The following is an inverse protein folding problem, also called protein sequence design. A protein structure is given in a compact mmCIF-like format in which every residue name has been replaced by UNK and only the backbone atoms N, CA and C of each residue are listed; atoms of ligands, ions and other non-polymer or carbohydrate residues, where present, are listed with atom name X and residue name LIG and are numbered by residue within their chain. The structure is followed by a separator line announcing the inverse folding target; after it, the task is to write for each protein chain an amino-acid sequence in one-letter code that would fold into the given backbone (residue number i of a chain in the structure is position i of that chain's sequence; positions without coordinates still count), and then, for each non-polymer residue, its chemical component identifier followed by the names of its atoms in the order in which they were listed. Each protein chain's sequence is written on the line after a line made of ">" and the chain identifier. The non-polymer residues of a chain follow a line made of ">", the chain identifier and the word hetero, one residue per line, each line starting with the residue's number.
data_IF_735414111816
#
_entry.id   IF_735414111816
#
_cell.length_a   1.000
_cell.length_b   1.000
_cell.length_c   1.000
_cell.angle_alpha   90.00
_cell.angle_beta   90.00
_cell.angle_gamma   90.00
#
_symmetry.space_group_name_H-M   'P 1'
#
loop_
_entity.id
_entity.type
_entity.pdbx_description
1 polymer ?
#
# COMPACT_ATOMS: atom_id res chain seq x y z
N UNK A 1 -37.41 -40.25 -56.66
CA UNK A 1 -37.67 -38.74 -57.18
C UNK A 1 -36.46 -37.97 -57.01
N UNK A 2 -36.01 -37.64 -57.87
CA UNK A 2 -34.79 -36.44 -58.44
C UNK A 2 -36.05 -35.24 -58.38
N UNK A 3 -35.26 -34.66 -57.43
CA UNK A 3 -34.87 -32.76 -58.02
C UNK A 3 -33.44 -32.24 -57.73
N UNK A 4 -32.70 -32.11 -58.39
CA UNK A 4 -31.76 -31.14 -58.34
C UNK A 4 -31.94 -29.84 -58.55
N UNK A 5 -31.47 -28.68 -57.83
CA UNK A 5 -31.85 -27.84 -58.10
C UNK A 5 -29.89 -26.61 -57.95
N UNK A 6 -29.53 -26.20 -59.18
CA UNK A 6 -28.53 -25.40 -59.03
C UNK A 6 -28.96 -24.03 -58.56
N UNK A 7 -28.05 -23.10 -57.61
CA UNK A 7 -28.46 -21.82 -57.46
C UNK A 7 -26.72 -21.35 -57.52
N UNK A 8 -25.95 -20.85 -58.30
CA UNK A 8 -25.57 -19.47 -58.98
C UNK A 8 -24.55 -18.65 -57.63
N UNK A 9 -23.37 -18.42 -58.53
CA UNK A 9 -22.04 -18.02 -57.57
C UNK A 9 -22.90 -16.27 -58.34
N UNK A 10 -22.86 -15.58 -56.74
CA UNK A 10 -22.71 -14.25 -57.09
C UNK A 10 -21.27 -13.70 -56.30
N UNK A 11 -19.96 -13.44 -57.39
CA UNK A 11 -19.24 -12.98 -56.69
C UNK A 11 -19.27 -11.16 -56.59
N UNK A 12 -19.62 -10.29 -55.16
CA UNK A 12 -19.40 -9.51 -55.39
C UNK A 12 -17.77 -8.85 -54.80
N UNK A 13 -17.52 -8.21 -55.50
CA UNK A 13 -16.29 -7.69 -55.36
C UNK A 13 -16.57 -6.26 -54.34
N UNK A 14 -15.87 -6.32 -53.21
CA UNK A 14 -16.09 -5.48 -52.03
C UNK A 14 -14.57 -4.83 -52.31
N UNK A 15 -14.45 -3.49 -52.49
CA UNK A 15 -12.87 -2.54 -52.97
C UNK A 15 -12.45 -2.27 -51.52
N UNK A 16 -11.81 -2.80 -50.66
CA UNK A 16 -11.23 -2.51 -49.61
C UNK A 16 -10.73 -0.97 -48.95
N UNK A 17 -11.68 -0.19 -48.51
CA UNK A 17 -10.78 1.03 -48.42
C UNK A 17 -9.96 0.69 -47.28
N UNK A 18 -8.35 1.28 -47.52
CA UNK A 18 -7.55 1.34 -46.62
C UNK A 18 -8.06 2.79 -45.90
N UNK A 19 -9.20 2.64 -44.53
CA UNK A 19 -8.96 3.78 -43.36
C UNK A 19 -7.03 3.55 -42.79
N UNK A 20 -6.91 4.46 -43.19
CA UNK A 20 -5.45 4.91 -42.08
C UNK A 20 -5.98 5.36 -40.99
N UNK A 21 -6.52 4.68 -40.02
CA UNK A 21 -6.15 4.47 -38.63
C UNK A 21 -4.71 5.37 -38.19
N UNK A 22 -4.83 7.01 -37.49
CA UNK A 22 -3.75 7.30 -36.93
C UNK A 22 -4.07 6.25 -36.15
N UNK A 23 -2.45 5.95 -35.29
CA UNK A 23 -2.39 5.58 -33.85
C UNK A 23 -2.90 6.78 -32.77
N UNK A 24 -3.72 6.67 -32.31
CA UNK A 24 -3.98 7.94 -30.65
C UNK A 24 -2.70 6.89 -30.31
N UNK A 25 -1.74 8.53 -30.25
CA UNK A 25 -0.72 8.30 -29.16
C UNK A 25 -1.49 7.32 -27.52
N UNK A 26 -0.77 6.18 -27.26
CA UNK A 26 -0.90 5.63 -25.88
C UNK A 26 -0.21 6.27 -24.72
N UNK A 27 -1.40 6.99 -24.31
CA UNK A 27 -1.02 7.85 -23.16
C UNK A 27 -0.45 7.09 -22.04
N UNK A 28 0.87 6.65 -22.23
CA UNK A 28 1.75 5.94 -21.31
C UNK A 28 1.39 6.56 -19.83
N UNK A 29 0.36 6.08 -18.96
CA UNK A 29 0.19 6.37 -17.92
C UNK A 29 1.79 6.66 -16.82
N UNK A 30 2.47 8.05 -16.87
CA UNK A 30 3.91 7.95 -16.17
C UNK A 30 2.90 8.20 -14.91
N UNK A 31 2.51 7.47 -14.27
CA UNK A 31 1.89 7.51 -12.83
C UNK A 31 2.73 7.21 -11.75
N UNK A 32 4.52 7.00 -11.90
CA UNK A 32 5.37 6.45 -10.70
C UNK A 32 6.29 7.83 -11.02
N UNK A 33 6.26 9.15 -11.71
CA UNK A 33 7.73 9.76 -11.60
C UNK A 33 7.45 11.24 -11.33
N UNK A 34 6.44 11.66 -10.55
CA UNK A 34 6.04 13.02 -10.07
C UNK A 34 6.78 13.55 -8.88
N UNK A 35 7.41 12.61 -8.12
CA UNK A 35 7.52 12.89 -6.50
C UNK A 35 8.77 12.23 -5.93
N UNK A 36 9.80 11.94 -7.30
CA UNK A 36 11.33 11.63 -6.77
C UNK A 36 12.26 12.54 -6.42
N UNK A 37 12.26 13.69 -6.48
CA UNK A 37 12.75 15.10 -5.87
C UNK A 37 13.02 14.89 -4.42
N UNK A 38 14.06 14.46 -4.06
CA UNK A 38 14.72 14.71 -2.26
C UNK A 38 14.20 15.64 -1.66
N UNK A 39 13.26 16.09 -1.78
CA UNK A 39 12.56 17.53 -0.90
C UNK A 39 13.05 17.51 0.49
N UNK A 40 14.05 18.84 0.58
CA UNK A 40 14.91 19.19 1.66
C UNK A 40 14.11 19.48 2.62
N UNK A 41 14.71 18.75 3.80
CA UNK A 41 14.03 18.58 4.88
C UNK A 41 13.25 17.66 4.97
N UNK A 42 13.10 16.62 4.47
CA UNK A 42 12.20 15.18 4.33
C UNK A 42 13.76 14.12 5.25
N UNK A 43 13.02 13.39 6.24
CA UNK A 43 13.89 12.47 7.37
C UNK A 43 14.82 11.53 6.34
N UNK A 44 15.60 11.39 6.70
CA UNK A 44 16.60 10.05 6.34
C UNK A 44 16.36 8.98 7.52
N UNK A 45 15.28 8.62 7.25
CA UNK A 45 14.79 7.07 8.21
C UNK A 45 15.26 6.03 7.73
N UNK A 46 15.85 5.27 8.64
CA UNK A 46 15.97 3.73 8.06
C UNK A 46 14.38 2.96 8.60
N UNK A 47 14.80 1.26 7.77
CA UNK A 47 13.00 0.97 7.99
C UNK A 47 12.67 1.08 9.89
N UNK A 48 14.05 0.63 10.87
CA UNK A 48 13.50 0.57 11.86
C UNK A 48 12.74 1.67 12.71
N UNK A 49 13.34 2.58 11.94
CA UNK A 49 12.94 4.44 12.46
C UNK A 49 11.10 4.21 11.92
N UNK A 50 11.25 4.27 10.49
CA UNK A 50 10.02 4.19 10.43
C UNK A 50 9.02 3.06 11.10
N UNK A 51 9.51 2.05 11.12
CA UNK A 51 8.30 1.21 11.71
C UNK A 51 8.48 1.65 13.72
N UNK A 52 9.54 1.83 14.27
CA UNK A 52 9.15 2.82 15.51
C UNK A 52 8.34 4.05 15.25
N UNK A 53 8.56 4.98 14.48
CA UNK A 53 7.20 5.82 14.41
C UNK A 53 5.65 5.37 14.02
N UNK A 54 5.92 4.27 13.37
CA UNK A 54 4.31 3.78 13.10
C UNK A 54 4.08 3.12 14.32
N UNK A 55 4.43 2.22 14.92
CA UNK A 55 4.29 1.83 16.22
C UNK A 55 4.31 2.97 16.96
N UNK A 56 3.88 3.94 17.54
CA UNK A 56 3.99 5.36 18.25
C UNK A 56 2.85 6.16 18.07
N UNK A 57 2.57 5.61 16.73
CA UNK A 57 0.71 5.95 16.24
C UNK A 57 -0.02 4.56 16.54
N UNK A 58 0.49 3.59 16.24
CA UNK A 58 -0.41 2.85 16.83
C UNK A 58 -0.89 2.56 18.26
N UNK A 59 0.11 2.97 19.23
CA UNK A 59 -0.28 3.19 20.68
C UNK A 59 -1.01 3.92 20.90
N UNK A 60 -0.57 5.39 20.36
CA UNK A 60 -1.42 6.90 20.37
C UNK A 60 -2.67 6.74 19.83
N UNK A 61 -3.26 5.81 18.65
CA UNK A 61 -4.75 6.53 17.85
C UNK A 61 -5.96 5.56 18.13
N UNK A 62 -6.46 6.26 18.87
CA UNK A 62 -7.72 5.32 20.10
C UNK A 62 -9.02 5.74 19.16
N UNK A 63 -8.83 6.77 18.33
CA UNK A 63 -10.11 7.19 17.19
C UNK A 63 -9.76 7.76 15.77
N UNK A 64 -10.55 7.82 14.91
CA UNK A 64 -10.73 8.24 13.36
C UNK A 64 -9.92 10.23 13.43
N UNK A 65 -10.39 10.42 14.33
CA UNK A 65 -9.99 11.85 14.83
C UNK A 65 -8.34 11.88 14.81
N UNK A 66 -7.41 10.95 15.50
CA UNK A 66 -6.45 10.92 15.53
C UNK A 66 -5.48 10.64 14.36
N UNK A 67 -5.99 10.41 13.23
CA UNK A 67 -5.64 10.60 12.15
C UNK A 67 -5.49 11.88 11.16
N UNK A 68 -5.89 13.10 12.05
CA UNK A 68 -5.18 14.17 11.42
C UNK A 68 -3.84 14.73 11.12
N UNK A 69 -3.76 15.48 10.35
CA UNK A 69 -2.43 15.76 9.73
C UNK A 69 -1.59 16.05 10.94
N UNK A 70 -2.31 17.38 11.63
CA UNK A 70 -1.05 17.70 13.12
C UNK A 70 -0.89 16.68 13.78
N UNK A 71 -2.29 16.06 14.54
CA UNK A 71 -1.89 14.79 15.53
C UNK A 71 -0.76 13.78 14.77
N UNK A 72 -1.34 13.02 13.63
CA UNK A 72 -0.20 12.32 13.08
C UNK A 72 1.23 12.64 13.01
N UNK A 73 1.32 13.62 12.53
CA UNK A 73 2.27 14.46 12.34
C UNK A 73 3.65 14.58 13.46
N UNK A 74 2.57 15.10 14.96
CA UNK A 74 3.39 15.42 16.01
C UNK A 74 3.30 14.10 16.61
N UNK A 75 3.11 13.06 16.40
CA UNK A 75 3.24 11.49 16.76
C UNK A 75 4.33 11.04 16.75
N UNK A 76 4.14 10.88 15.72
CA UNK A 76 5.61 10.58 14.45
C UNK A 76 6.54 11.66 14.83
N UNK A 77 6.60 12.57 14.92
CA UNK A 77 7.96 13.40 14.63
C UNK A 77 7.91 13.72 13.16
N UNK A 78 6.77 13.87 12.38
CA UNK A 78 6.98 13.41 11.04
C UNK A 78 6.58 15.07 10.17
N UNK A 79 6.74 15.15 9.42
CA UNK A 79 5.70 16.78 8.43
C UNK A 79 4.93 15.80 7.34
N UNK A 80 4.14 15.85 7.44
CA UNK A 80 2.85 15.16 6.60
C UNK A 80 2.34 16.14 5.74
N UNK A 81 2.49 16.20 4.51
CA UNK A 81 1.86 16.78 3.23
C UNK A 81 0.53 16.80 2.89
N UNK A 82 -0.60 18.03 2.43
CA UNK A 82 -1.80 17.73 1.80
C UNK A 82 -1.81 16.66 0.47
N UNK A 83 -2.79 15.42 0.27
CA UNK A 83 -2.95 14.92 -0.66
C UNK A 83 -3.78 15.09 -1.36
N UNK A 84 -4.36 15.62 -3.15
CA UNK A 84 -5.27 16.18 -3.78
C UNK A 84 -5.65 15.51 -4.75
N UNK A 85 -5.36 13.93 -4.66
CA UNK A 85 -5.66 13.38 -5.50
C UNK A 85 -6.56 12.29 -5.29
N UNK A 86 -7.25 12.00 -3.95
CA UNK A 86 -7.82 11.36 -3.35
C UNK A 86 -7.51 9.85 -2.67
N UNK A 87 -6.65 9.52 -3.01
CA UNK A 87 -6.03 7.78 -2.72
C UNK A 87 -5.40 7.89 -1.50
N UNK A 88 -5.30 9.23 -0.46
CA UNK A 88 -5.34 10.02 0.89
C UNK A 88 -5.57 11.20 0.89
N UNK A 89 -5.71 11.29 2.90
CA UNK A 89 -5.75 12.95 2.99
C UNK A 89 -4.77 13.79 2.87
N UNK A 90 -3.79 12.99 3.35
CA UNK A 90 -2.19 13.31 4.08
C UNK A 90 -1.01 12.67 3.77
N UNK A 91 0.12 12.52 3.56
CA UNK A 91 1.29 11.29 3.01
C UNK A 91 2.30 11.59 3.56
N UNK A 92 3.27 11.09 4.04
CA UNK A 92 4.81 11.28 3.98
C UNK A 92 5.39 10.26 3.05
N UNK A 93 6.79 10.38 2.59
CA UNK A 93 7.47 9.22 1.90
C UNK A 93 8.86 9.80 1.33
N UNK A 94 9.91 8.70 1.57
CA UNK A 94 11.11 8.96 0.88
C UNK A 94 12.13 7.66 0.66
N UNK A 95 13.11 7.88 0.42
CA UNK A 95 14.33 6.77 -0.22
C UNK A 95 14.71 6.46 1.29
N UNK A 96 15.27 5.00 0.97
CA UNK A 96 16.04 4.17 2.04
C UNK A 96 17.93 5.06 1.36
N UNK A 97 18.31 5.89 1.17
CA UNK A 97 19.33 6.50 0.65
C UNK A 97 19.53 5.67 -0.76
N UNK A 98 20.67 5.07 -1.22
CA UNK A 98 20.54 4.72 -2.77
C UNK A 98 20.47 3.23 -2.62
N UNK A 99 19.30 2.63 -1.76
CA UNK A 99 19.47 1.49 -1.81
C UNK A 99 18.39 0.76 -2.80
N UNK A 100 17.62 1.58 -3.22
CA UNK A 100 16.65 1.26 -4.39
C UNK A 100 15.39 1.01 -3.56
N UNK A 101 15.13 0.75 -2.70
CA UNK A 101 13.86 0.97 -1.28
C UNK A 101 13.53 2.26 -0.88
N UNK A 102 12.57 2.35 -1.34
CA UNK A 102 11.43 3.40 -0.60
C UNK A 102 10.00 2.91 0.47
N UNK A 103 9.91 4.07 1.18
CA UNK A 103 8.59 4.43 1.99
C UNK A 103 7.83 5.19 1.80
N UNK A 104 6.75 4.88 2.19
CA UNK A 104 5.77 5.94 2.32
C UNK A 104 4.51 5.54 3.58
N UNK A 105 4.15 6.61 4.35
CA UNK A 105 2.86 6.51 4.93
C UNK A 105 1.89 7.35 4.69
N UNK A 106 0.89 6.59 4.40
CA UNK A 106 -0.43 7.52 4.11
C UNK A 106 -1.58 7.44 5.26
N UNK A 107 -2.39 8.59 4.94
CA UNK A 107 -3.32 8.26 5.83
C UNK A 107 -4.79 8.81 5.11
N UNK A 108 -6.09 8.52 5.39
CA UNK A 108 -7.33 9.00 5.23
C UNK A 108 -8.59 8.89 6.29
N UNK A 109 -9.17 9.54 5.95
CA UNK A 109 -10.26 9.49 6.69
C UNK A 109 -11.51 8.91 5.66
N UNK A 110 -12.35 7.61 6.18
CA UNK A 110 -13.16 6.56 4.92
C UNK A 110 -14.38 7.80 4.81
N UNK A 111 -15.10 8.12 3.50
CA UNK A 111 -16.54 8.46 3.72
C UNK A 111 -17.07 7.96 5.01
N UNK A 112 -17.22 6.56 5.53
CA UNK A 112 -17.92 5.93 7.08
C UNK A 112 -17.28 6.46 8.34
N UNK A 113 -16.17 7.42 7.84
CA UNK A 113 -15.71 8.39 9.62
C UNK A 113 -14.83 7.11 9.85
N UNK A 114 -14.08 6.65 9.55
CA UNK A 114 -13.14 5.55 9.66
C UNK A 114 -11.50 6.06 9.36
N UNK A 115 -10.51 5.68 10.10
CA UNK A 115 -9.62 6.29 10.24
C UNK A 115 -8.68 5.30 9.44
N UNK A 116 -8.02 5.52 8.95
CA UNK A 116 -7.22 4.25 7.91
C UNK A 116 -5.00 5.34 7.77
N UNK A 117 -4.81 4.30 8.12
CA UNK A 117 -2.87 4.35 7.81
C UNK A 117 -2.62 3.22 7.03
N UNK A 118 -2.00 3.60 6.05
CA UNK A 118 -1.07 2.38 5.33
C UNK A 118 0.19 2.51 5.15
N UNK A 119 1.14 2.19 5.79
CA UNK A 119 2.89 1.88 5.69
C UNK A 119 3.16 0.95 4.19
N UNK A 120 3.97 1.48 3.23
CA UNK A 120 4.58 0.28 2.26
C UNK A 120 5.77 0.76 2.49
N UNK A 121 6.68 -0.05 1.67
CA UNK A 121 7.89 0.01 1.51
C UNK A 121 7.91 -1.14 0.02
N UNK A 122 8.78 -0.20 -1.01
CA UNK A 122 8.43 -0.34 -2.02
C UNK A 122 9.63 -0.26 -3.15
N UNK A 123 9.66 -0.83 -4.13
CA UNK A 123 11.65 -0.90 -4.49
C UNK A 123 11.13 -0.64 -6.46
N UNK A 124 10.09 0.03 -6.79
CA UNK A 124 9.17 0.52 -7.96
C UNK A 124 9.48 -0.85 -9.32
N UNK A 125 9.47 -2.23 -8.48
CA UNK A 125 9.27 -3.12 -8.99
C UNK A 125 10.83 -4.05 -9.34
N UNK A 126 11.35 -3.50 -8.83
CA UNK A 126 13.24 -4.04 -9.14
C UNK A 126 13.40 -5.47 -8.27
N UNK A 127 14.06 -6.62 -8.76
CA UNK A 127 14.07 -7.63 -7.63
C UNK A 127 15.32 -7.76 -7.25
N UNK A 128 15.69 -6.76 -6.52
CA UNK A 128 16.36 -6.20 -5.37
C UNK A 128 16.04 -7.15 -4.04
N UNK A 129 17.37 -7.23 -3.13
CA UNK A 129 16.84 -8.03 -2.02
C UNK A 129 16.12 -6.94 -0.77
N UNK A 130 15.48 -7.58 -0.13
CA UNK A 130 14.84 -7.00 1.24
C UNK A 130 15.47 -6.53 2.23
N UNK A 131 16.69 -6.58 1.89
CA UNK A 131 17.81 -6.63 3.53
C UNK A 131 18.22 -5.07 3.89
N UNK A 132 17.54 -3.94 3.07
CA UNK A 132 17.41 -2.31 3.55
C UNK A 132 15.74 -2.21 4.34
N UNK A 133 14.98 -2.78 4.48
CA UNK A 133 13.95 -3.17 5.00
C UNK A 133 13.63 -4.20 5.76
N UNK A 134 14.50 -5.23 6.09
CA UNK A 134 14.63 -6.64 6.82
C UNK A 134 15.20 -6.21 8.33
N UNK A 135 15.66 -4.64 8.39
CA UNK A 135 16.35 -4.53 9.36
C UNK A 135 15.40 -4.48 10.77
N UNK A 136 14.64 -4.64 11.05
CA UNK A 136 13.20 -5.08 11.74
C UNK A 136 12.21 -5.92 11.12
N UNK A 137 12.29 -7.08 11.55
CA UNK A 137 11.19 -8.16 10.57
C UNK A 137 10.32 -8.22 11.52
N UNK A 138 9.61 -9.47 11.10
CA UNK A 138 8.25 -10.01 11.45
C UNK A 138 7.87 -10.52 13.26
N UNK A 139 9.45 -11.15 13.55
CA UNK A 139 9.59 -11.51 14.56
C UNK A 139 9.96 -10.65 15.75
N UNK A 140 11.04 -9.58 15.66
CA UNK A 140 11.00 -8.31 16.58
C UNK A 140 9.77 -7.63 16.27
N UNK A 141 9.03 -7.16 15.36
CA UNK A 141 7.91 -6.62 15.88
C UNK A 141 6.66 -7.07 15.86
N UNK A 142 6.28 -7.85 15.82
CA UNK A 142 4.87 -8.87 16.73
C UNK A 142 5.06 -8.60 18.38
N UNK A 143 6.15 -8.32 19.25
CA UNK A 143 5.84 -8.84 20.48
C UNK A 143 6.05 -7.20 20.98
N UNK A 144 6.33 -6.26 19.75
CA UNK A 144 6.26 -4.66 20.33
C UNK A 144 4.75 -4.07 19.72
N UNK A 145 3.68 -5.34 19.39
CA UNK A 145 2.40 -4.96 18.74
C UNK A 145 1.68 -5.52 20.03
N UNK A 146 1.94 -6.76 20.56
CA UNK A 146 1.24 -7.22 21.69
C UNK A 146 1.26 -6.31 23.09
N UNK A 147 2.80 -5.48 23.12
CA UNK A 147 2.63 -5.07 24.25
C UNK A 147 2.17 -3.63 23.93
N UNK A 148 1.69 -3.27 22.90
CA UNK A 148 0.90 -2.09 22.52
C UNK A 148 -0.77 -2.62 22.52
N UNK A 149 -0.64 -3.72 23.03
CA UNK A 149 -2.45 -3.72 23.42
C UNK A 149 -2.93 -4.71 22.28
N UNK A 150 -2.39 -4.84 21.13
CA UNK A 150 -2.96 -5.49 20.13
C UNK A 150 -3.37 -7.18 20.48
N UNK A 151 -4.38 -7.96 19.75
CA UNK A 151 -4.46 -9.40 19.99
C UNK A 151 -3.91 -10.01 18.54
N UNK A 152 -3.24 -11.29 18.76
CA UNK A 152 -3.07 -11.13 17.55
C UNK A 152 -4.15 -12.49 17.04
N UNK A 153 -4.86 -12.34 15.94
CA UNK A 153 -5.94 -12.79 15.36
C UNK A 153 -5.41 -14.00 14.33
N UNK A 154 -4.37 -14.34 13.71
CA UNK A 154 -4.13 -15.57 13.07
C UNK A 154 -3.48 -14.96 11.55
N UNK A 155 -2.51 -15.86 10.99
CA UNK A 155 -2.38 -15.40 9.05
C UNK A 155 -3.25 -15.67 8.25
N UNK A 156 -3.23 -14.61 7.04
CA UNK A 156 -4.29 -14.49 6.39
C UNK A 156 -3.22 -14.59 4.85
N UNK A 157 -4.01 -14.10 3.93
CA UNK A 157 -3.32 -14.53 2.47
C UNK A 157 -4.64 -13.70 1.94
N UNK A 158 -3.89 -12.24 1.51
CA UNK A 158 -4.73 -11.31 0.43
C UNK A 158 -3.84 -11.29 -0.73
N UNK A 159 -3.26 -12.05 -1.64
CA UNK A 159 -2.53 -11.92 -2.83
C UNK A 159 -0.64 -12.35 -1.86
N UNK A 160 -0.49 -11.25 -0.69
CA UNK A 160 0.49 -11.81 -0.14
C UNK A 160 0.54 -12.40 1.10
N UNK A 161 1.02 -13.07 1.95
CA UNK A 161 0.75 -13.34 3.26
C UNK A 161 0.52 -12.28 4.32
N UNK A 162 0.11 -12.18 5.25
CA UNK A 162 -0.23 -11.01 6.14
C UNK A 162 -0.49 -11.99 7.97
N UNK A 163 0.51 -11.16 8.69
CA UNK A 163 -0.26 -11.52 10.05
C UNK A 163 -1.35 -10.05 10.45
N UNK A 164 -3.14 -11.14 11.06
CA UNK A 164 -3.60 -10.32 11.58
C UNK A 164 -3.68 -9.40 13.10
N UNK A 165 -4.26 -8.47 13.24
CA UNK A 165 -4.51 -7.91 14.77
C UNK A 165 -5.19 -7.52 15.37
N UNK A 166 -6.00 -7.42 16.37
CA UNK A 166 -7.12 -6.57 16.54
C UNK A 166 -6.59 -5.65 17.56
N UNK A 167 -7.65 -4.75 18.05
CA UNK A 167 -7.64 -4.26 19.57
C UNK A 167 -8.96 -3.14 19.74
N UNK A 168 -9.52 -3.56 20.73
CA UNK A 168 -10.55 -3.27 21.38
C UNK A 168 -9.91 -1.81 22.44
N UNK A 169 -11.00 -0.61 21.88
CA UNK A 169 -10.53 1.01 22.83
C UNK A 169 -11.93 1.52 23.75
N UNK A 170 -11.70 1.67 25.23
CA UNK A 170 -12.64 1.88 25.88
C UNK A 170 -13.52 2.85 25.71
N UNK A 171 -13.53 3.37 24.65
CA UNK A 171 -14.29 4.73 23.76
C UNK A 171 -15.32 3.79 22.34
N UNK A 172 -15.13 2.31 23.05
CA UNK A 172 -16.26 1.65 21.56
C UNK A 172 -15.63 1.62 20.45
N UNK A 173 -14.66 2.41 19.84
CA UNK A 173 -13.75 1.83 18.76
C UNK A 173 -12.85 0.56 18.74
N UNK A 174 -12.79 -0.27 17.55
CA UNK A 174 -11.99 -0.90 17.65
C UNK A 174 -11.27 -1.07 16.41
N UNK A 175 -10.21 -1.36 16.04
CA UNK A 175 -8.92 -1.27 15.32
C UNK A 175 -8.64 -3.23 14.59
N UNK A 176 -8.15 -2.75 13.15
CA UNK A 176 -7.93 -4.07 12.75
C UNK A 176 -6.60 -3.55 12.32
N UNK A 177 -5.46 -4.46 12.19
CA UNK A 177 -4.16 -4.01 12.12
C UNK A 177 -3.93 -5.20 10.80
N UNK A 178 -3.12 -5.43 10.17
CA UNK A 178 -3.18 -6.31 8.82
C UNK A 178 -1.51 -6.07 8.77
N UNK A 179 -0.43 -6.68 9.06
CA UNK A 179 1.51 -6.78 8.46
C UNK A 179 1.55 -7.59 8.00
N UNK A 180 1.92 -7.08 6.10
CA UNK A 180 2.12 -7.95 5.09
C UNK A 180 3.86 -8.18 5.01
N UNK A 181 3.89 -9.28 4.92
CA UNK A 181 5.77 -9.38 4.97
C UNK A 181 5.67 -10.50 3.51
N UNK A 182 7.43 -10.48 3.45
CA UNK A 182 8.31 -10.95 2.26
C UNK A 182 9.52 -11.69 2.53
N UNK A 183 9.89 -12.72 2.00
CA UNK A 183 11.05 -13.19 2.38
C UNK A 183 11.96 -12.05 2.20
N UNK A 184 13.29 -12.11 2.60
CA UNK A 184 13.98 -11.34 2.02
C UNK A 184 15.00 -11.28 0.69
N UNK A 185 15.45 -12.45 0.87
CA UNK A 185 15.90 -12.94 -0.62
C UNK A 185 15.33 -14.35 -1.00
N UNK A 186 15.89 -15.12 -2.10
CA UNK A 186 14.97 -16.50 -2.69
C UNK A 186 15.89 -17.33 -1.87
N UNK A 187 17.31 -17.03 -1.12
CA UNK A 187 17.90 -18.01 -0.30
C UNK A 187 17.69 -18.04 1.11
N UNK A 188 16.59 -16.54 1.50
CA UNK A 188 16.33 -16.33 2.94
C UNK A 188 14.26 -15.87 2.78
N UNK A 189 13.91 -17.10 2.43
CA UNK A 189 12.65 -17.29 2.40
C UNK A 189 11.95 -16.89 3.83
N UNK A 190 12.28 -17.52 4.48
CA UNK A 190 11.88 -17.34 5.82
C UNK A 190 12.39 -16.54 6.94
N UNK A 191 12.61 -15.47 6.33
CA UNK A 191 13.20 -14.45 6.57
C UNK A 191 11.73 -13.27 6.76
N UNK A 192 11.02 -13.12 7.75
CA UNK A 192 9.92 -12.12 7.13
C UNK A 192 9.93 -10.94 7.17
N UNK A 193 10.67 -10.31 6.21
CA UNK A 193 10.68 -8.76 6.16
C UNK A 193 9.11 -8.02 6.55
N UNK A 194 9.01 -7.47 7.14
CA UNK A 194 7.49 -6.19 6.87
C UNK A 194 8.03 -5.50 5.53
N UNK A 195 6.53 -5.82 4.60
CA UNK A 195 6.72 -5.04 3.26
C UNK A 195 5.64 -3.97 3.25
N UNK A 196 4.60 -3.74 4.51
CA UNK A 196 3.47 -2.90 4.31
C UNK A 196 2.45 -3.57 5.95
N UNK A 197 1.76 -2.12 6.50
CA UNK A 197 1.21 -2.63 7.44
C UNK A 197 0.24 -1.76 6.78
N UNK A 198 -1.03 -2.36 7.17
CA UNK A 198 -2.44 -1.74 6.85
C UNK A 198 -3.57 -1.32 8.28
N UNK A 199 -3.42 -0.16 8.69
CA UNK A 199 -4.75 -0.20 10.18
C UNK A 199 -5.48 0.97 9.71
N UNK A 200 -6.75 0.49 10.63
CA UNK A 200 -7.82 0.60 10.17
C UNK A 200 -8.35 0.97 11.92
N UNK A 201 -8.97 1.91 11.77
CA UNK A 201 -9.63 2.84 13.43
C UNK A 201 -11.41 2.54 12.50
N UNK A 202 -12.39 2.12 13.72
CA UNK A 202 -13.65 1.98 13.20
C UNK A 202 -14.51 1.59 14.21
N UNK A 203 -15.88 2.27 14.00
CA UNK A 203 -16.86 1.83 15.13
C UNK A 203 -17.46 0.57 14.51
N UNK A 204 -18.02 -0.57 15.77
CA UNK A 204 -18.43 -1.83 14.55
C UNK A 204 -20.03 -1.64 15.22
N UNK A 205 -20.89 -1.72 14.21
CA UNK A 205 -22.24 -1.34 13.81
C UNK A 205 -22.85 -0.40 13.11
N UNK A 206 -21.99 0.07 12.94
CA UNK A 206 -22.62 1.68 11.42
C UNK A 206 -22.26 1.07 10.37
#
# INVERSE_FOLDING_TARGET
>A
MKYITATVLTIGLLLSACSTANPIPAKEGNIMNQDTQQIAGRPNLTAPEVLTKVLDFLRYAQSPEDFESETAGKVMNLKLLERTDGYSDFYISNKFGNSGWSWSINFKKTQYGNGKMDLFFGNGGSRIPATPICQMDLDRFHPLLVQAGFTYTGKGRLGKPFNGYEKKYPNGYEADLQVFYQGESKEKVQHDCINSISFLIFKPGI
#
